data_IF_692571331712
#
_entry.id   IF_692571331712
#
_cell.length_a   1.000
_cell.length_b   1.000
_cell.length_c   1.000
_cell.angle_alpha   90.00
_cell.angle_beta   90.00
_cell.angle_gamma   90.00
#
_symmetry.space_group_name_H-M   'P 1'
#
loop_
_entity.id
_entity.type
_entity.pdbx_description
1 polymer ?
#
# COMPACT_ATOMS: atom_id res chain seq x y z
N UNK A 1 20.85 9.15 -95.53
CA UNK A 1 19.90 8.48 -96.59
C UNK A 1 18.62 8.56 -95.91
N UNK A 2 17.85 9.61 -95.97
CA UNK A 2 16.38 9.94 -96.09
C UNK A 2 15.59 9.45 -94.30
N UNK A 3 14.59 10.26 -94.40
CA UNK A 3 14.11 11.69 -94.10
C UNK A 3 13.27 11.48 -92.80
N UNK A 4 13.30 12.79 -92.01
CA UNK A 4 11.97 13.39 -91.91
C UNK A 4 10.58 12.88 -91.98
N UNK A 5 9.55 13.32 -90.95
CA UNK A 5 8.45 13.87 -90.73
C UNK A 5 7.89 13.98 -89.54
N UNK A 6 7.53 14.92 -89.12
CA UNK A 6 7.06 15.81 -88.02
C UNK A 6 5.73 15.18 -87.84
N UNK A 7 4.89 15.03 -86.71
CA UNK A 7 3.64 15.86 -86.14
C UNK A 7 3.96 16.18 -84.85
N UNK A 8 3.10 17.10 -84.70
CA UNK A 8 2.52 17.75 -83.25
C UNK A 8 1.31 16.96 -83.01
N UNK A 9 1.22 16.79 -81.67
CA UNK A 9 0.19 17.08 -80.83
C UNK A 9 0.77 17.24 -79.42
N UNK A 10 -0.59 18.34 -78.93
CA UNK A 10 -0.49 19.33 -78.19
C UNK A 10 -0.48 18.53 -76.95
N UNK A 11 0.27 19.71 -75.72
CA UNK A 11 0.04 19.47 -74.14
C UNK A 11 -1.09 19.97 -73.81
N UNK A 12 -1.39 19.05 -72.87
CA UNK A 12 -2.48 19.31 -71.96
C UNK A 12 -1.80 18.86 -70.60
N UNK A 13 -1.28 20.08 -69.64
CA UNK A 13 -1.13 20.02 -68.55
C UNK A 13 -1.94 19.55 -67.67
N UNK A 14 -1.74 18.53 -66.77
CA UNK A 14 -2.45 18.26 -65.76
C UNK A 14 -1.89 18.23 -64.73
N UNK A 15 -1.92 19.39 -64.28
CA UNK A 15 -1.10 19.69 -62.85
C UNK A 15 -1.23 18.94 -61.85
N UNK A 16 -1.36 18.01 -61.31
CA UNK A 16 -1.59 16.98 -60.22
C UNK A 16 -0.88 17.66 -59.28
N UNK A 17 -1.38 18.35 -58.72
CA UNK A 17 -1.03 19.13 -56.81
C UNK A 17 -1.47 17.94 -56.23
N UNK A 18 -0.07 16.71 -55.46
CA UNK A 18 0.22 16.21 -54.55
C UNK A 18 -0.13 16.97 -53.14
N UNK A 19 -1.19 17.05 -52.63
CA UNK A 19 -1.12 17.47 -51.19
C UNK A 19 -0.32 16.62 -50.31
N UNK A 20 0.75 16.68 -50.17
CA UNK A 20 1.40 16.53 -49.00
C UNK A 20 0.79 16.98 -47.61
N UNK A 21 -0.05 15.96 -47.66
CA UNK A 21 -0.06 16.03 -46.00
C UNK A 21 0.67 15.45 -45.12
N UNK A 22 1.20 16.36 -44.59
CA UNK A 22 2.14 16.72 -43.36
C UNK A 22 1.19 16.90 -42.30
N UNK A 23 0.78 15.01 -42.25
CA UNK A 23 -0.06 14.99 -40.55
C UNK A 23 1.20 15.11 -39.61
N UNK A 24 1.09 16.54 -39.22
CA UNK A 24 1.41 16.79 -37.40
C UNK A 24 0.58 16.17 -36.77
N UNK A 25 1.30 15.05 -36.64
CA UNK A 25 1.08 14.01 -35.40
C UNK A 25 1.59 14.84 -34.00
N UNK A 26 0.10 16.02 -33.89
CA UNK A 26 0.27 16.84 -32.33
C UNK A 26 0.63 15.43 -31.43
N UNK A 27 2.06 15.23 -31.01
CA UNK A 27 2.27 14.40 -29.66
C UNK A 27 1.62 15.15 -28.65
N UNK A 28 0.65 14.93 -28.01
CA UNK A 28 0.16 15.61 -27.01
C UNK A 28 1.15 15.39 -25.59
N UNK A 29 1.97 16.39 -25.42
CA UNK A 29 2.58 16.01 -24.27
C UNK A 29 2.06 16.20 -23.15
N UNK A 30 1.64 15.08 -22.98
CA UNK A 30 1.61 14.57 -21.85
C UNK A 30 1.87 15.47 -20.87
N UNK A 31 1.43 16.77 -20.53
CA UNK A 31 1.69 17.37 -19.29
C UNK A 31 2.49 16.23 -18.25
N UNK A 32 3.23 15.72 -17.90
CA UNK A 32 3.71 14.88 -16.32
C UNK A 32 3.47 15.71 -15.06
N UNK A 33 2.28 16.11 -15.30
CA UNK A 33 2.04 16.83 -13.81
C UNK A 33 1.83 15.90 -12.88
N UNK A 34 2.64 15.81 -11.65
CA UNK A 34 2.69 14.99 -10.60
C UNK A 34 1.24 14.47 -10.03
N UNK A 35 0.89 13.27 -9.71
CA UNK A 35 -0.33 13.16 -9.55
C UNK A 35 -1.10 13.80 -8.29
N UNK A 36 -2.41 13.86 -8.03
CA UNK A 36 -2.61 14.81 -6.98
C UNK A 36 -2.28 13.67 -5.66
N UNK A 37 -1.84 14.64 -4.61
CA UNK A 37 -1.52 13.82 -3.51
C UNK A 37 -2.44 13.70 -2.45
N UNK A 38 -2.63 12.40 -1.78
CA UNK A 38 -4.29 11.92 -1.10
C UNK A 38 -3.95 12.82 0.03
N UNK A 39 -3.03 13.72 0.99
CA UNK A 39 -3.34 14.63 1.55
C UNK A 39 -4.71 15.53 0.91
N UNK A 40 -4.97 16.06 0.03
CA UNK A 40 -6.24 17.27 -0.41
C UNK A 40 -7.17 16.23 -0.52
N UNK A 41 -7.59 14.87 -0.27
CA UNK A 41 -8.39 14.19 -0.34
C UNK A 41 -8.91 13.37 1.32
N UNK A 42 -8.14 13.64 1.98
CA UNK A 42 -7.90 13.12 3.16
C UNK A 42 -9.36 13.87 4.18
N UNK A 43 -10.59 13.17 4.48
CA UNK A 43 -11.36 14.06 5.38
C UNK A 43 -11.49 13.83 6.87
N UNK A 44 -11.85 14.28 7.77
CA UNK A 44 -11.24 14.34 8.92
C UNK A 44 -11.84 13.40 9.42
N UNK A 45 -11.24 12.83 10.78
CA UNK A 45 -11.44 11.18 10.87
C UNK A 45 -12.65 11.02 11.59
N UNK A 46 -12.50 9.99 11.62
CA UNK A 46 -14.23 9.52 12.63
C UNK A 46 -14.18 9.26 13.99
N UNK A 47 -14.03 10.21 14.77
CA UNK A 47 -14.72 10.13 16.04
C UNK A 47 -15.13 8.89 16.82
N UNK A 48 -16.08 8.44 16.72
CA UNK A 48 -16.28 6.81 17.11
C UNK A 48 -16.25 6.00 16.11
N UNK A 49 -15.35 6.14 15.33
CA UNK A 49 -14.99 5.57 14.22
C UNK A 49 -13.83 4.39 14.87
N UNK A 50 -13.05 3.27 13.68
CA UNK A 50 -11.84 2.79 13.69
C UNK A 50 -11.77 1.45 15.05
N UNK A 51 -11.18 1.33 15.67
CA UNK A 51 -11.21 0.17 16.56
C UNK A 51 -10.43 0.62 17.60
N UNK A 52 -11.17 -0.32 18.72
CA UNK A 52 -10.68 0.29 19.86
C UNK A 52 -10.32 -0.95 20.85
N UNK A 53 -9.67 -1.19 21.74
CA UNK A 53 -10.22 -2.48 22.69
C UNK A 53 -9.24 -2.12 24.15
N UNK A 54 -10.36 -1.97 24.86
CA UNK A 54 -9.60 -1.85 26.56
C UNK A 54 -8.75 -2.89 26.62
N UNK A 55 -7.16 -1.73 27.66
CA UNK A 55 -6.34 -3.02 28.22
C UNK A 55 -5.28 -3.85 26.94
N UNK A 56 -5.83 -3.42 25.80
CA UNK A 56 -4.76 -3.93 24.61
C UNK A 56 -4.46 -2.36 23.95
N UNK A 57 -2.97 -2.60 23.50
CA UNK A 57 -2.23 -2.02 22.22
C UNK A 57 -2.76 -2.57 21.27
N UNK A 58 -3.50 -1.75 19.85
CA UNK A 58 -3.82 -2.17 18.85
C UNK A 58 -2.92 -1.40 17.40
N UNK A 59 -2.40 -2.41 17.05
CA UNK A 59 -1.35 -2.18 15.51
C UNK A 59 -1.34 -2.94 14.81
N UNK A 60 -0.98 -2.06 13.13
CA UNK A 60 -0.69 -2.93 12.02
C UNK A 60 -2.22 -3.65 11.19
N UNK A 61 -3.04 -2.44 11.34
CA UNK A 61 -4.33 -2.83 10.94
C UNK A 61 -4.28 -3.16 9.12
N UNK A 62 -5.14 -4.05 8.63
CA UNK A 62 -5.46 -3.96 7.51
C UNK A 62 -7.23 -4.72 7.25
N UNK A 63 -8.02 -4.48 5.95
CA UNK A 63 -9.20 -4.06 5.81
C UNK A 63 -9.31 -4.78 4.57
N UNK A 64 -10.67 -6.00 4.83
CA UNK A 64 -11.00 -6.70 3.64
C UNK A 64 -12.22 -6.32 3.85
N UNK A 65 -13.06 -6.34 2.51
CA UNK A 65 -14.84 -6.50 2.52
C UNK A 65 -14.87 -7.73 2.03
N UNK A 66 -15.75 -8.93 2.48
CA UNK A 66 -16.31 -9.76 2.13
C UNK A 66 -18.06 -9.69 2.31
N UNK A 67 -18.79 -9.67 1.37
CA UNK A 67 -19.89 -9.11 1.03
C UNK A 67 -20.62 -7.96 2.00
N UNK A 68 -21.35 -7.85 2.41
CA UNK A 68 -21.77 -6.78 3.26
C UNK A 68 -20.93 -6.03 4.64
N UNK A 69 -20.34 -7.14 4.99
CA UNK A 69 -19.16 -7.08 6.28
C UNK A 69 -17.51 -6.25 5.48
N UNK A 70 -17.03 -5.87 6.61
CA UNK A 70 -15.79 -5.50 6.79
C UNK A 70 -14.84 -6.12 7.86
N UNK A 71 -13.93 -6.39 7.01
CA UNK A 71 -13.14 -7.65 8.27
C UNK A 71 -11.84 -6.54 8.63
N UNK A 72 -11.66 -5.96 9.72
CA UNK A 72 -10.28 -6.09 9.78
C UNK A 72 -9.02 -6.63 10.52
N UNK A 73 -7.88 -6.84 10.47
CA UNK A 73 -7.64 -7.92 10.79
C UNK A 73 -6.23 -6.80 11.35
N UNK A 74 -5.73 -7.22 12.52
CA UNK A 74 -5.12 -6.42 13.19
C UNK A 74 -3.75 -6.92 14.12
N UNK A 75 -2.37 -6.42 14.63
CA UNK A 75 -1.93 -6.79 15.58
C UNK A 75 -2.66 -6.61 16.95
N UNK A 76 -2.47 -7.55 17.89
CA UNK A 76 -2.75 -6.68 19.73
C UNK A 76 -1.78 -7.23 20.19
N UNK A 77 -1.47 -6.33 21.61
CA UNK A 77 -0.50 -7.67 22.60
C UNK A 77 -1.18 -6.35 24.16
N UNK A 78 -1.16 -6.93 25.08
CA UNK A 78 -1.59 -6.42 26.70
C UNK A 78 -0.81 -5.23 26.71
N UNK A 79 -1.38 -4.17 27.14
CA UNK A 79 -0.99 -2.51 27.71
C UNK A 79 -0.20 -2.67 28.29
N UNK A 80 -0.45 -3.74 29.43
CA UNK A 80 0.08 -3.74 30.25
C UNK A 80 2.10 -3.80 30.26
N UNK A 81 2.36 -4.38 28.88
CA UNK A 81 3.70 -4.79 28.31
C UNK A 81 4.09 -3.19 27.65
N UNK A 82 3.53 -2.02 27.46
CA UNK A 82 3.97 -1.24 26.82
C UNK A 82 3.75 -1.24 25.61
N UNK A 83 4.56 -0.08 24.71
CA UNK A 83 4.65 -0.21 23.47
C UNK A 83 5.70 -1.72 23.06
N UNK A 84 6.69 -1.51 24.15
CA UNK A 84 7.76 -2.96 23.57
C UNK A 84 7.04 -4.04 23.62
N UNK A 85 5.67 -4.72 24.04
CA UNK A 85 5.41 -5.80 24.30
C UNK A 85 4.91 -6.58 22.95
N UNK A 86 5.24 -5.57 21.99
CA UNK A 86 5.25 -6.24 20.30
C UNK A 86 5.69 -7.37 19.67
N UNK A 87 6.99 -6.93 20.73
CA UNK A 87 8.25 -7.59 20.48
C UNK A 87 7.91 -9.52 20.36
N UNK A 88 6.94 -10.04 21.92
CA UNK A 88 6.88 -11.07 22.40
C UNK A 88 5.46 -11.59 22.50
N UNK A 89 4.75 -10.36 23.02
CA UNK A 89 3.26 -11.00 22.98
C UNK A 89 2.38 -10.64 21.99
N UNK A 90 2.77 -9.98 20.96
CA UNK A 90 2.12 -9.41 20.07
C UNK A 90 0.86 -10.96 18.94
N UNK A 91 -0.21 -10.72 18.71
CA UNK A 91 -0.94 -11.85 18.14
C UNK A 91 -1.96 -10.78 17.08
N UNK A 92 -2.77 -11.53 15.90
CA UNK A 92 -3.51 -11.37 14.90
C UNK A 92 -5.04 -11.78 15.63
N UNK A 93 -5.74 -10.61 15.78
CA UNK A 93 -7.05 -10.90 16.02
C UNK A 93 -7.52 -10.21 14.46
N UNK A 94 -9.47 -10.54 14.12
CA UNK A 94 -9.97 -9.79 13.18
C UNK A 94 -11.02 -9.38 14.21
N UNK A 95 -11.85 -8.40 13.51
CA UNK A 95 -12.34 -7.64 13.84
C UNK A 95 -13.56 -7.35 13.01
N UNK A 96 -14.82 -7.22 13.10
CA UNK A 96 -15.54 -6.84 11.97
C UNK A 96 -16.64 -5.84 12.03
N UNK A 97 -16.91 -4.78 10.98
CA UNK A 97 -18.31 -4.30 10.79
C UNK A 97 -19.15 -4.31 9.57
N UNK A 98 -20.28 -3.80 9.84
CA UNK A 98 -21.31 -3.04 8.14
C UNK A 98 -20.81 -2.22 7.93
N UNK A 99 -20.03 -1.39 8.32
CA UNK A 99 -19.78 -0.01 8.26
C UNK A 99 -17.95 0.25 7.57
N UNK A 100 -17.72 0.56 6.93
CA UNK A 100 -16.05 0.90 6.25
C UNK A 100 -15.35 1.51 7.43
N UNK A 101 -15.83 2.76 8.11
CA UNK A 101 -15.33 3.56 8.74
C UNK A 101 -15.27 2.87 10.41
N UNK A 102 -15.84 1.95 10.52
CA UNK A 102 -16.35 1.03 11.94
C UNK A 102 -17.50 1.92 12.46
N UNK A 103 -17.61 1.74 13.73
CA UNK A 103 -16.70 0.91 14.65
C UNK A 103 -16.58 -0.34 14.50
N UNK A 104 -15.25 -1.05 14.60
CA UNK A 104 -15.13 -2.44 14.34
C UNK A 104 -15.30 -3.15 15.92
N UNK A 105 -16.39 -4.39 15.82
CA UNK A 105 -16.11 -5.10 17.07
C UNK A 105 -15.27 -6.07 16.94
N UNK A 106 -14.41 -6.72 18.07
CA UNK A 106 -13.67 -7.67 18.25
C UNK A 106 -14.44 -9.16 17.73
N UNK A 107 -13.91 -10.01 17.73
CA UNK A 107 -14.41 -11.34 16.96
C UNK A 107 -13.39 -12.40 17.28
N UNK A 108 -12.65 -12.38 17.13
CA UNK A 108 -11.65 -13.71 17.10
C UNK A 108 -10.18 -13.15 17.27
N UNK A 109 -9.15 -14.39 18.12
CA UNK A 109 -8.19 -14.61 17.67
C UNK A 109 -7.42 -15.40 16.60
N UNK A 110 -7.16 -15.09 15.82
CA UNK A 110 -6.98 -15.61 14.79
C UNK A 110 -5.65 -16.12 14.79
N UNK A 111 -4.37 -15.18 14.97
CA UNK A 111 -3.01 -16.28 14.95
C UNK A 111 -2.07 -15.81 15.87
N UNK A 112 -1.71 -16.87 16.74
CA UNK A 112 -1.37 -16.48 18.07
C UNK A 112 0.27 -17.70 17.69
N UNK A 113 1.30 -17.05 18.30
CA UNK A 113 2.93 -17.62 18.72
C UNK A 113 2.42 -19.23 18.34
N UNK A 114 3.71 -20.16 17.91
CA UNK A 114 3.37 -21.06 17.71
C UNK A 114 4.89 -21.87 18.50
N UNK A 115 4.78 -22.29 19.55
CA UNK A 115 6.20 -22.27 20.75
C UNK A 115 7.63 -23.05 19.14
N UNK A 116 7.31 -24.38 18.74
CA UNK A 116 8.11 -25.13 18.07
C UNK A 116 8.41 -24.49 16.65
N UNK A 117 7.98 -23.29 15.94
CA UNK A 117 7.74 -22.99 14.64
C UNK A 117 8.30 -21.56 14.41
N UNK A 118 8.65 -21.48 13.37
CA UNK A 118 9.68 -19.79 12.56
C UNK A 118 8.91 -18.51 13.40
N UNK A 119 7.60 -18.79 13.88
CA UNK A 119 6.40 -17.62 14.59
C UNK A 119 6.52 -18.23 15.99
N UNK A 120 7.42 -18.73 16.48
CA UNK A 120 7.50 -18.90 18.02
C UNK A 120 7.31 -17.65 18.98
N UNK A 121 7.86 -16.56 18.29
CA UNK A 121 8.06 -14.98 19.24
C UNK A 121 6.99 -14.20 19.17
N UNK A 122 5.93 -14.14 18.20
CA UNK A 122 5.60 -13.58 17.86
C UNK A 122 4.79 -13.77 16.41
N UNK A 123 3.19 -12.81 16.20
CA UNK A 123 2.77 -12.76 14.98
C UNK A 123 2.43 -11.50 15.01
N UNK A 124 3.21 -10.90 13.94
CA UNK A 124 2.93 -9.06 13.81
C UNK A 124 3.01 -8.51 12.46
N UNK A 125 2.41 -7.16 12.22
CA UNK A 125 2.27 -6.82 11.00
C UNK A 125 1.44 -7.45 10.17
N UNK A 126 0.18 -7.64 10.88
CA UNK A 126 -0.50 -8.81 9.84
C UNK A 126 -1.41 -7.78 8.28
N UNK A 127 -1.27 -8.61 7.23
CA UNK A 127 -1.84 -7.79 6.27
C UNK A 127 -2.63 -8.75 5.29
N UNK A 128 -3.65 -8.72 5.05
CA UNK A 128 -4.94 -9.17 4.83
C UNK A 128 -5.08 -9.01 2.98
N UNK A 129 -5.06 -9.95 2.34
CA UNK A 129 -5.03 -9.81 1.15
C UNK A 129 -6.13 -11.45 0.18
N UNK A 130 -6.78 -10.88 -0.80
CA UNK A 130 -8.12 -12.19 -1.60
C UNK A 130 -7.09 -12.34 -2.91
N UNK A 131 -6.39 -13.67 -2.44
CA UNK A 131 -5.94 -13.83 -3.84
C UNK A 131 -6.51 -15.38 -4.57
N UNK A 132 -7.00 -14.68 -5.98
CA UNK A 132 -8.14 -16.03 -5.98
C UNK A 132 -9.14 -16.11 -5.20
N UNK A 133 -9.34 -17.25 -4.79
CA UNK A 133 -10.50 -17.44 -3.85
C UNK A 133 -10.37 -17.82 -2.75
N UNK A 134 -9.06 -17.63 -2.42
CA UNK A 134 -8.32 -17.81 -0.62
C UNK A 134 -8.12 -16.40 -0.34
N UNK A 135 -8.29 -16.36 0.78
CA UNK A 135 -7.80 -15.51 2.04
C UNK A 135 -5.94 -15.74 2.18
N UNK A 136 -5.39 -14.64 2.56
CA UNK A 136 -3.76 -14.81 2.49
C UNK A 136 -3.65 -14.01 3.52
N UNK A 137 -3.10 -14.15 4.81
CA UNK A 137 -2.53 -13.15 5.67
C UNK A 137 -0.94 -13.59 6.17
N UNK A 138 -0.87 -12.05 5.52
CA UNK A 138 1.20 -11.94 5.59
C UNK A 138 1.26 -11.48 7.16
N UNK A 139 2.20 -11.98 7.61
CA UNK A 139 2.90 -11.86 8.56
C UNK A 139 4.19 -11.97 9.30
N UNK A 140 4.54 -11.38 9.99
CA UNK A 140 6.46 -11.10 10.65
C UNK A 140 6.58 -11.95 12.09
N UNK A 141 7.72 -12.59 12.24
CA UNK A 141 8.52 -13.25 13.32
C UNK A 141 9.37 -11.74 14.00
N UNK A 142 9.65 -12.48 15.00
CA UNK A 142 11.26 -11.47 15.61
C UNK A 142 12.32 -11.48 14.60
N UNK A 143 12.69 -12.57 14.04
CA UNK A 143 13.71 -11.87 13.10
C UNK A 143 13.56 -11.68 11.59
N UNK A 144 12.31 -10.67 11.70
CA UNK A 144 11.82 -9.48 10.72
C UNK A 144 11.61 -10.53 9.32
N UNK A 145 11.65 -11.81 9.30
CA UNK A 145 10.68 -12.85 7.94
C UNK A 145 9.45 -12.60 8.06
N UNK A 146 9.43 -12.25 6.92
CA UNK A 146 7.98 -12.75 6.48
C UNK A 146 7.41 -14.24 6.56
N UNK A 147 5.87 -14.39 6.19
CA UNK A 147 5.56 -15.60 5.75
C UNK A 147 4.08 -15.32 5.92
N UNK A 148 2.83 -16.22 5.70
CA UNK A 148 1.64 -15.93 5.74
C UNK A 148 0.53 -17.24 6.02
N UNK A 149 -0.78 -17.01 6.67
CA UNK A 149 -1.46 -17.86 6.65
C UNK A 149 -2.74 -18.07 5.93
N UNK A 150 -3.40 -19.13 5.26
CA UNK A 150 -4.15 -19.34 4.41
C UNK A 150 -5.82 -19.93 4.45
N UNK A 151 -6.88 -19.22 3.78
CA UNK A 151 -7.63 -20.12 4.24
C UNK A 151 -9.10 -19.44 3.73
N UNK A 152 -10.27 -20.76 3.36
CA UNK A 152 -11.14 -20.07 1.88
C UNK A 152 -12.03 -19.66 2.23
N UNK A 153 -12.15 -19.18 3.82
CA UNK A 153 -12.98 -17.94 4.39
C UNK A 153 -12.49 -17.13 5.51
N UNK A 154 -13.02 -15.99 5.57
CA UNK A 154 -12.07 -14.52 5.84
C UNK A 154 -12.33 -15.24 7.58
N UNK A 155 -13.22 -16.11 8.27
CA UNK A 155 -12.70 -16.27 9.76
C UNK A 155 -12.37 -17.92 9.31
N UNK A 156 -11.50 -18.43 8.74
CA UNK A 156 -11.06 -19.81 8.53
C UNK A 156 -11.74 -21.11 8.27
N UNK A 157 -10.83 -21.77 8.74
CA UNK A 157 -9.52 -22.30 9.68
C UNK A 157 -8.49 -21.81 8.55
N UNK A 158 -7.39 -21.41 9.12
CA UNK A 158 -6.48 -20.72 8.99
C UNK A 158 -4.88 -21.67 8.48
N UNK A 159 -4.37 -22.21 7.64
CA UNK A 159 -3.53 -23.05 7.60
C UNK A 159 -1.79 -22.25 7.38
N UNK A 160 -1.06 -22.42 8.10
CA UNK A 160 0.21 -21.53 8.63
C UNK A 160 1.32 -22.21 7.16
N UNK A 161 2.03 -21.18 6.95
CA UNK A 161 3.13 -21.71 6.19
C UNK A 161 4.57 -22.66 7.44
N UNK A 162 4.97 -23.58 6.82
CA UNK A 162 5.76 -24.01 7.95
C UNK A 162 7.30 -23.49 7.67
N UNK A 163 7.35 -22.50 7.25
CA UNK A 163 8.72 -21.63 6.89
C UNK A 163 8.43 -20.43 6.60
N UNK A 164 9.20 -18.95 7.24
CA UNK A 164 8.95 -17.99 6.12
C UNK A 164 9.31 -18.07 4.59
N UNK A 165 8.52 -16.95 3.86
CA UNK A 165 8.98 -17.04 2.71
C UNK A 165 9.92 -16.30 2.02
N UNK A 166 10.06 -15.39 2.49
CA UNK A 166 11.00 -13.69 2.44
C UNK A 166 11.67 -13.36 3.86
N UNK A 167 12.68 -13.13 4.05
CA UNK A 167 13.66 -12.32 4.94
C UNK A 167 13.72 -10.91 4.68
N UNK A 168 12.43 -10.30 4.90
CA UNK A 168 12.10 -9.02 5.19
C UNK A 168 11.13 -8.69 5.88
N UNK A 169 10.77 -7.19 6.15
CA UNK A 169 9.95 -7.17 7.42
C UNK A 169 8.42 -5.89 7.00
N UNK A 170 7.24 -5.47 7.19
CA UNK A 170 6.41 -4.86 6.64
C UNK A 170 6.40 -5.18 5.68
N UNK A 171 5.03 -6.56 5.39
CA UNK A 171 4.91 -6.46 4.44
C UNK A 171 3.96 -5.73 4.11
N UNK A 172 3.59 -4.89 2.02
CA UNK A 172 2.46 -4.64 1.86
C UNK A 172 2.15 -5.32 0.46
N UNK A 173 1.80 -6.22 0.50
CA UNK A 173 0.85 -7.06 -0.52
C UNK A 173 0.01 -6.92 -1.34
N UNK A 174 0.01 -6.81 -2.80
CA UNK A 174 -0.61 -6.21 -3.76
C UNK A 174 -0.58 -7.63 -4.66
N UNK A 175 -1.97 -8.36 -5.09
CA UNK A 175 -2.37 -8.94 -5.98
C UNK A 175 -2.42 -8.65 -7.37
N UNK A 176 -1.94 -9.09 -8.00
CA UNK A 176 -1.83 -8.18 -9.38
C UNK A 176 -3.31 -8.61 -10.28
N UNK A 177 -3.82 -7.91 -11.09
CA UNK A 177 -4.89 -8.65 -11.94
C UNK A 177 -4.88 -9.75 -12.60
N UNK A 178 -3.61 -10.52 -12.79
CA UNK A 178 -3.21 -12.07 -13.93
C UNK A 178 -2.49 -13.18 -12.33
N UNK A 179 -3.50 -12.68 -11.28
CA UNK A 179 -3.28 -13.47 -9.80
C UNK A 179 -1.57 -13.30 -9.04
N UNK A 180 -0.85 -12.71 -10.12
CA UNK A 180 1.05 -12.65 -8.95
C UNK A 180 0.70 -11.46 -8.30
N UNK A 181 1.72 -11.61 -7.28
CA UNK A 181 1.79 -11.29 -6.38
C UNK A 181 2.90 -9.92 -6.57
N UNK A 182 2.88 -8.52 -5.65
CA UNK A 182 4.28 -7.68 -5.92
C UNK A 182 3.77 -7.38 -4.39
N UNK A 183 4.50 -7.77 -3.67
CA UNK A 183 4.91 -7.47 -2.00
C UNK A 183 5.95 -6.22 -2.29
N UNK A 184 5.71 -5.20 -1.33
CA UNK A 184 6.57 -4.41 -1.11
C UNK A 184 6.87 -4.61 -0.04
N UNK A 185 8.24 -3.96 0.89
CA UNK A 185 8.94 -4.31 2.04
C UNK A 185 9.87 -3.43 2.61
N UNK A 186 10.13 -3.76 3.99
CA UNK A 186 11.03 -2.63 4.49
C UNK A 186 12.44 -3.71 4.95
N UNK A 187 13.13 -3.46 4.20
CA UNK A 187 14.33 -4.43 3.93
C UNK A 187 15.59 -3.20 5.30
N UNK A 188 16.14 -3.76 6.40
CA UNK A 188 17.25 -3.23 6.83
C UNK A 188 18.60 -4.27 6.85
N UNK A 189 19.45 -3.40 6.32
CA UNK A 189 20.79 -3.39 5.91
C UNK A 189 21.45 -3.74 6.91
N UNK A 190 22.60 -4.00 7.14
CA UNK A 190 23.82 -4.27 7.93
C UNK A 190 24.26 -2.98 8.83
N UNK A 191 23.79 -1.72 8.32
CA UNK A 191 24.74 -0.61 8.14
C UNK A 191 23.37 -0.14 9.57
N UNK A 192 21.83 -0.51 9.39
CA UNK A 192 20.77 -0.76 9.99
C UNK A 192 19.77 0.57 9.29
N UNK A 193 19.88 0.79 8.34
CA UNK A 193 19.45 1.65 6.97
C UNK A 193 18.07 1.11 6.17
N UNK A 194 16.95 1.51 6.69
CA UNK A 194 15.78 0.95 5.77
C UNK A 194 15.52 1.15 4.37
N UNK A 195 15.62 0.53 3.62
CA UNK A 195 15.44 0.40 1.77
C UNK A 195 13.93 -0.26 1.74
N UNK A 196 13.49 0.45 1.18
CA UNK A 196 12.33 -0.01 0.53
C UNK A 196 12.30 -1.05 -0.75
N UNK A 197 11.87 -2.27 -0.71
CA UNK A 197 12.36 -3.18 -1.54
C UNK A 197 11.42 -4.20 -1.91
N UNK A 198 11.28 -4.34 -3.22
CA UNK A 198 9.69 -5.31 -3.57
C UNK A 198 10.72 -6.65 -3.76
N UNK A 199 9.63 -7.66 -3.72
CA UNK A 199 9.78 -9.19 -4.23
C UNK A 199 7.93 -9.52 -5.24
N UNK A 200 8.32 -10.50 -5.88
CA UNK A 200 7.35 -11.05 -6.75
C UNK A 200 7.27 -12.23 -6.85
N UNK A 201 6.06 -12.87 -6.93
CA UNK A 201 5.52 -14.10 -6.94
C UNK A 201 4.41 -14.94 -8.10
N UNK A 202 4.76 -15.90 -8.59
CA UNK A 202 3.49 -16.12 -9.56
C UNK A 202 2.02 -16.54 -8.34
N UNK A 203 2.41 -16.97 -7.26
CA UNK A 203 1.26 -17.27 -6.38
C UNK A 203 1.79 -16.84 -4.98
N UNK A 204 0.79 -16.70 -3.95
CA UNK A 204 0.82 -16.40 -2.60
C UNK A 204 2.16 -17.12 -1.79
N UNK A 205 2.41 -18.42 -2.52
CA UNK A 205 3.40 -19.54 -1.44
C UNK A 205 4.88 -19.26 -2.20
N UNK A 206 4.73 -18.45 -2.99
CA UNK A 206 5.88 -18.30 -3.66
C UNK A 206 5.55 -19.36 -5.32
N UNK A 207 7.13 -19.50 -6.13
CA UNK A 207 8.40 -18.73 -5.31
C UNK A 207 8.96 -17.22 -5.62
N UNK A 208 9.33 -16.52 -4.66
CA UNK A 208 9.57 -14.77 -5.03
C UNK A 208 10.76 -14.65 -4.85
N UNK A 209 10.79 -14.22 -5.98
CA UNK A 209 11.65 -13.53 -6.60
C UNK A 209 12.31 -11.66 -6.19
N UNK A 210 13.56 -11.29 -5.80
CA UNK A 210 13.59 -9.90 -5.79
C UNK A 210 13.65 -8.96 -6.55
N UNK A 211 12.80 -7.95 -6.90
CA UNK A 211 12.92 -6.77 -7.63
C UNK A 211 14.21 -6.03 -7.91
N UNK A 212 14.81 -5.70 -9.03
CA UNK A 212 16.20 -5.24 -9.06
C UNK A 212 17.37 -5.56 -8.15
N UNK A 213 17.57 -6.78 -7.87
CA UNK A 213 18.90 -7.60 -7.14
C UNK A 213 18.60 -7.19 -5.23
N UNK A 214 17.34 -6.33 -5.28
CA UNK A 214 16.95 -6.01 -4.08
C UNK A 214 17.66 -4.61 -3.81
N UNK A 215 17.77 -3.57 -4.99
CA UNK A 215 18.08 -2.45 -5.07
C UNK A 215 16.95 -1.89 -4.04
N UNK A 216 17.36 -0.48 -3.36
CA UNK A 216 16.43 0.73 -2.83
C UNK A 216 15.44 1.26 -3.82
N UNK A 217 14.39 0.70 -3.91
CA UNK A 217 13.43 1.32 -5.01
C UNK A 217 12.89 2.82 -4.47
N UNK A 218 12.67 3.31 -3.30
CA UNK A 218 12.59 4.73 -3.04
C UNK A 218 13.29 5.77 -3.72
N UNK A 219 13.65 7.24 -4.20
CA UNK A 219 14.61 8.22 -4.27
C UNK A 219 14.67 8.67 -2.64
N UNK A 220 16.14 8.99 -2.66
CA UNK A 220 16.38 9.81 -1.00
C UNK A 220 16.62 9.18 -0.22
N UNK A 221 16.67 7.73 -0.19
CA UNK A 221 17.45 7.17 0.79
C UNK A 221 16.65 7.24 2.11
N UNK A 222 16.02 8.04 2.19
CA UNK A 222 14.72 7.99 4.01
C UNK A 222 14.44 6.80 4.73
N UNK A 223 14.85 7.05 6.23
CA UNK A 223 14.70 5.83 6.84
C UNK A 223 12.75 5.76 6.71
N UNK A 224 11.81 4.88 5.68
CA UNK A 224 10.72 5.18 5.30
C UNK A 224 10.43 3.27 5.61
N UNK A 225 9.34 3.20 6.78
CA UNK A 225 9.25 2.18 7.27
C UNK A 225 7.10 2.29 6.99
N UNK A 226 6.62 0.84 7.36
CA UNK A 226 5.11 0.70 7.02
C UNK A 226 4.80 1.28 5.82
N UNK A 227 5.08 0.30 4.78
CA UNK A 227 4.27 0.31 3.55
C UNK A 227 2.75 0.12 3.53
N UNK A 228 2.08 0.62 2.70
CA UNK A 228 0.39 0.30 2.18
C UNK A 228 0.64 0.64 1.06
N UNK A 229 0.34 -0.27 -0.21
CA UNK A 229 0.23 -0.31 -1.48
C UNK A 229 -1.01 -0.37 -1.98
N UNK A 230 -1.32 0.16 -3.41
CA UNK A 230 -2.66 0.09 -3.96
C UNK A 230 -2.49 0.40 -5.49
N UNK A 231 -2.95 -0.46 -6.33
CA UNK A 231 -3.12 -0.60 -7.32
C UNK A 231 -4.38 0.86 -8.28
N UNK A 232 -3.84 1.76 -8.74
CA UNK A 232 -4.90 2.79 -9.58
C UNK A 232 -4.46 3.29 -10.58
N UNK A 233 -5.24 3.65 -11.24
CA UNK A 233 -4.82 4.71 -12.47
C UNK A 233 -3.26 3.85 -13.78
N UNK A 234 -3.61 3.15 -13.44
CA UNK A 234 -2.24 2.03 -14.36
C UNK A 234 -0.72 2.28 -13.65
N UNK A 235 -0.54 2.53 -11.93
CA UNK A 235 0.36 2.74 -11.09
C UNK A 235 -0.02 1.88 -9.90
N UNK A 236 1.28 1.71 -9.41
CA UNK A 236 1.31 1.04 -7.92
C UNK A 236 1.48 3.00 -7.47
N UNK A 237 0.81 2.86 -6.19
CA UNK A 237 0.58 3.85 -5.45
C UNK A 237 1.11 3.61 -3.80
N UNK A 238 2.19 4.13 -2.93
CA UNK A 238 2.75 3.52 -1.67
C UNK A 238 2.57 4.70 -1.01
N UNK A 239 2.46 4.40 0.44
CA UNK A 239 2.11 5.33 1.41
C UNK A 239 3.05 4.42 2.48
N UNK A 240 4.08 5.53 2.93
CA UNK A 240 5.11 4.82 4.01
C UNK A 240 5.15 5.89 5.47
N UNK A 241 5.50 6.02 6.21
CA UNK A 241 5.60 6.21 7.62
C UNK A 241 7.51 6.86 7.43
N UNK A 242 7.67 8.15 7.38
CA UNK A 242 8.94 9.08 7.30
C UNK A 242 9.39 8.94 8.72
N UNK A 243 10.43 7.97 9.32
CA UNK A 243 10.41 7.47 10.68
C UNK A 243 11.33 8.64 11.06
N UNK A 244 12.21 9.52 9.81
CA UNK A 244 13.11 10.49 10.26
C UNK A 244 12.98 11.98 9.84
N UNK A 245 12.03 11.95 8.69
CA UNK A 245 11.46 13.55 8.37
C UNK A 245 12.06 13.76 7.42
N UNK A 246 13.08 12.73 6.40
CA UNK A 246 14.32 12.93 5.33
C UNK A 246 12.68 13.02 4.15
N UNK A 247 12.18 12.61 3.68
CA UNK A 247 11.05 12.48 2.94
C UNK A 247 10.24 14.08 2.53
N UNK A 248 9.64 14.11 4.13
CA UNK A 248 8.58 14.90 4.32
C UNK A 248 9.04 16.78 5.22
N UNK A 249 9.94 16.36 5.73
CA UNK A 249 10.59 17.34 6.50
C UNK A 249 9.77 17.32 8.01
N UNK A 250 8.83 16.53 8.00
CA UNK A 250 7.97 15.82 9.57
C UNK A 250 8.44 14.23 10.30
N UNK A 251 9.16 14.45 11.01
CA UNK A 251 9.51 12.88 11.74
C UNK A 251 7.96 12.28 12.23
N UNK A 252 7.70 10.98 11.46
CA UNK A 252 6.67 10.09 11.63
C UNK A 252 5.74 10.73 10.90
N UNK A 253 5.54 11.62 10.06
CA UNK A 253 4.51 11.48 8.57
C UNK A 253 4.76 10.50 7.74
N UNK A 254 3.10 10.75 7.46
CA UNK A 254 3.27 9.78 5.75
C UNK A 254 3.85 10.56 4.43
N UNK A 255 4.80 9.53 4.06
CA UNK A 255 5.47 9.74 2.44
C UNK A 255 4.77 9.03 1.60
N UNK A 256 4.08 9.70 0.37
CA UNK A 256 3.26 9.29 -0.43
C UNK A 256 4.24 9.18 -2.15
N UNK A 257 4.53 7.94 -2.30
CA UNK A 257 5.31 7.57 -3.75
C UNK A 257 4.46 6.79 -4.24
N UNK A 258 4.95 6.78 -6.23
CA UNK A 258 3.84 6.24 -7.08
C UNK A 258 5.01 5.82 -8.21
N UNK A 259 4.62 4.82 -8.97
CA UNK A 259 5.58 3.78 -9.61
C UNK A 259 4.46 3.50 -10.60
N UNK A 260 5.19 3.67 -12.10
CA UNK A 260 4.12 2.73 -13.42
C UNK A 260 4.96 1.42 -13.22
N UNK A 261 6.03 1.19 -13.17
CA UNK A 261 6.59 -0.19 -13.51
C UNK A 261 6.54 -1.04 -11.93
N UNK A 262 6.69 -0.47 -11.28
CA UNK A 262 7.09 -1.35 -9.95
C UNK A 262 8.68 -0.92 -9.47
N UNK A 263 9.08 -0.39 -10.09
CA UNK A 263 10.70 -0.22 -10.06
C UNK A 263 11.16 1.10 -9.48
N UNK A 264 10.91 2.34 -10.64
CA UNK A 264 10.98 3.73 -10.10
C UNK A 264 9.84 4.23 -9.39
N UNK A 265 10.08 4.71 -8.43
CA UNK A 265 9.48 5.65 -7.48
C UNK A 265 9.31 6.89 -7.64
N UNK A 266 8.67 7.69 -7.77
CA UNK A 266 9.12 9.08 -7.67
C UNK A 266 7.55 9.88 -6.55
N UNK A 267 8.38 10.45 -5.63
CA UNK A 267 7.74 10.98 -4.58
C UNK A 267 6.39 11.78 -5.16
N UNK A 268 5.38 11.75 -4.61
CA UNK A 268 4.14 12.75 -5.20
C UNK A 268 4.73 14.33 -4.36
N UNK A 269 4.43 14.56 -3.28
CA UNK A 269 4.77 15.76 -2.61
C UNK A 269 5.17 15.88 -2.16
N UNK A 270 6.36 16.58 -1.10
CA UNK A 270 7.01 16.56 0.28
C UNK A 270 5.81 16.98 1.22
N UNK A 271 4.94 17.64 0.89
CA UNK A 271 3.74 17.78 1.60
C UNK A 271 2.95 16.42 2.57
N UNK A 272 3.16 16.42 3.68
CA UNK A 272 3.08 15.20 4.26
C UNK A 272 0.88 14.56 3.81
N UNK A 273 0.94 13.26 3.68
CA UNK A 273 -0.46 12.96 3.37
C UNK A 273 -0.47 12.60 4.97
N UNK A 274 -0.20 12.44 6.12
CA UNK A 274 -0.76 13.15 7.34
C UNK A 274 0.28 13.22 8.47
N UNK A 275 0.12 13.30 9.55
CA UNK A 275 0.91 13.93 10.88
C UNK A 275 0.17 13.74 12.27
N UNK A 276 0.89 13.50 13.25
CA UNK A 276 0.46 13.11 14.53
C UNK A 276 -0.43 13.63 14.93
N UNK A 277 -1.31 15.10 14.07
CA UNK A 277 -2.74 15.50 14.79
C UNK A 277 -3.25 14.97 14.06
N UNK A 278 -4.18 14.35 14.19
CA UNK A 278 -5.95 14.07 13.73
C UNK A 278 -6.73 14.99 14.22
N UNK A 279 -7.97 15.59 13.18
CA UNK A 279 -8.69 16.30 13.12
C UNK A 279 -9.72 15.28 13.19
N UNK A 280 -11.11 15.91 13.85
CA UNK A 280 -12.01 14.74 13.96
C UNK A 280 -13.61 15.40 13.20
N UNK A 281 -14.41 14.43 12.36
CA UNK A 281 -15.73 15.18 12.30
C UNK A 281 -16.54 15.95 13.42
N UNK A 282 -16.23 15.91 14.63
CA UNK A 282 -17.02 16.04 15.56
C UNK A 282 -16.27 17.96 15.67
N UNK A 283 -14.95 18.36 14.82
CA UNK A 283 -14.33 19.36 15.08
C UNK A 283 -13.20 19.18 16.30
N UNK A 284 -13.06 18.43 17.14
CA UNK A 284 -11.83 18.12 17.93
C UNK A 284 -10.81 18.05 17.02
N UNK A 285 -9.63 18.35 18.28
CA UNK A 285 -8.37 17.50 17.24
C UNK A 285 -7.59 16.66 18.71
N UNK A 286 -6.62 15.62 17.98
CA UNK A 286 -5.63 15.05 18.71
C UNK A 286 -4.64 14.94 18.00
N UNK A 287 -3.45 15.11 19.36
CA UNK A 287 -2.18 15.27 18.89
C UNK A 287 -1.50 13.85 19.67
N UNK A 288 -1.44 12.61 18.44
CA UNK A 288 -0.83 11.36 19.38
C UNK A 288 1.17 11.34 19.51
N UNK A 289 1.40 10.77 20.30
CA UNK A 289 2.71 10.31 20.62
C UNK A 289 3.32 9.43 19.39
N UNK A 290 2.57 8.82 18.80
CA UNK A 290 2.65 8.26 17.54
C UNK A 290 1.17 7.77 16.61
N UNK A 291 2.02 7.96 15.10
CA UNK A 291 1.14 8.15 14.10
C UNK A 291 1.61 7.44 13.01
N UNK A 292 1.17 5.58 12.88
CA UNK A 292 2.21 5.24 12.34
C UNK A 292 1.64 3.38 11.26
N UNK A 293 2.14 2.82 10.77
CA UNK A 293 0.68 1.87 10.23
C UNK A 293 0.08 2.22 9.25
N UNK A 294 0.36 3.39 8.20
CA UNK A 294 -0.57 3.53 7.42
C UNK A 294 -1.42 2.02 6.64
N UNK A 295 -2.35 2.14 6.84
CA UNK A 295 -3.15 1.24 5.69
C UNK A 295 -4.29 1.93 4.78
N UNK A 296 -4.49 1.94 3.34
CA UNK A 296 -4.91 2.30 2.46
C UNK A 296 -6.08 1.37 2.19
N UNK A 297 -7.82 1.24 2.19
CA UNK A 297 -8.73 0.46 2.12
C UNK A 297 -8.79 1.10 0.41
N UNK A 298 -8.52 0.28 -0.17
CA UNK A 298 -9.42 0.37 -1.84
C UNK A 298 -10.07 -0.52 -2.81
N UNK A 299 -11.31 -0.05 -2.99
CA UNK A 299 -12.06 -0.95 -3.76
C UNK A 299 -11.77 -1.40 -4.96
N UNK A 300 -12.42 -2.41 -5.73
CA UNK A 300 -12.32 -3.33 -6.50
C UNK A 300 -11.96 -2.41 -7.80
N UNK A 301 -12.29 -0.97 -8.13
CA UNK A 301 -11.61 -0.49 -8.73
C UNK A 301 -10.29 0.40 -8.49
N UNK A 302 -9.85 0.25 -7.35
CA UNK A 302 -8.43 0.73 -7.07
C UNK A 302 -8.22 2.56 -6.06
N UNK A 303 -9.89 2.60 -6.45
CA UNK A 303 -10.53 3.61 -5.83
C UNK A 303 -10.05 3.72 -4.00
N UNK A 304 -9.00 4.69 -3.83
CA UNK A 304 -8.62 4.74 -2.10
C UNK A 304 -10.04 5.62 -1.71
N UNK A 305 -10.82 5.12 -0.34
CA UNK A 305 -12.08 5.61 0.58
C UNK A 305 -11.61 5.53 1.72
N UNK A 306 -10.71 4.96 2.32
CA UNK A 306 -10.05 5.46 3.52
C UNK A 306 -8.79 5.02 3.83
N UNK A 307 -8.18 6.03 4.69
CA UNK A 307 -7.06 5.71 5.36
C UNK A 307 -6.96 5.03 6.82
N UNK A 308 -6.33 3.93 7.68
CA UNK A 308 -6.31 3.47 8.19
C UNK A 308 -4.81 4.00 9.17
N UNK A 309 -4.91 4.09 10.25
CA UNK A 309 -3.79 4.80 11.12
C UNK A 309 -3.70 4.07 12.39
N UNK A 310 -2.27 3.37 13.07
CA UNK A 310 -2.66 3.33 14.68
C UNK A 310 -1.88 4.32 14.87
N UNK A 311 -2.96 4.84 15.97
CA UNK A 311 -2.60 5.78 17.09
C UNK A 311 -2.85 6.19 18.60
N UNK A 312 -1.24 6.26 18.86
CA UNK A 312 -0.95 5.47 20.35
C UNK A 312 -0.81 6.94 21.16
N UNK A 313 -1.43 7.55 22.11
CA UNK A 313 -1.72 9.11 22.66
C UNK A 313 -0.32 8.88 23.49
N UNK A 314 -0.20 7.49 24.30
CA UNK A 314 0.77 7.34 25.46
C UNK A 314 1.08 6.05 25.38
N UNK A 315 2.65 5.40 25.83
CA UNK A 315 3.07 4.09 25.25
C UNK A 315 1.75 3.07 26.07
N UNK A 316 0.39 3.22 26.98
CA UNK A 316 0.22 2.46 27.37
C UNK A 316 -1.09 2.41 26.36
N UNK A 317 -1.58 2.77 25.81
CA UNK A 317 -3.15 2.51 24.72
C UNK A 317 -2.89 3.22 23.17
N UNK A 318 -3.09 2.07 21.98
CA UNK A 318 -3.10 2.55 21.40
C UNK A 318 -4.54 1.80 20.35
N UNK A 319 -5.04 2.66 19.22
CA UNK A 319 -5.82 2.33 18.48
C UNK A 319 -6.11 2.47 17.24
N UNK A 320 -7.02 2.12 16.44
CA UNK A 320 -6.92 2.20 15.02
C UNK A 320 -7.42 3.46 14.70
N UNK A 321 -7.20 4.33 13.85
CA UNK A 321 -8.24 5.94 13.81
C UNK A 321 -8.32 5.15 12.04
N UNK A 322 -9.37 5.83 11.67
CA UNK A 322 -9.93 6.23 10.69
C UNK A 322 -10.35 7.36 9.40
N UNK A 323 -9.42 7.82 8.29
CA UNK A 323 -10.10 8.84 8.12
C UNK A 323 -10.90 8.68 6.69
N UNK A 324 -11.39 8.98 6.40
CA UNK A 324 -12.56 8.51 4.87
C UNK A 324 -11.82 9.67 4.15
N UNK A 325 -11.31 8.85 2.10
CA UNK A 325 -10.54 9.53 1.60
C UNK A 325 -12.17 9.97 0.06
N UNK A 326 -12.24 11.32 -0.04
CA UNK A 326 -13.02 11.53 -0.60
C UNK A 326 -12.06 12.03 -1.98
N UNK A 327 -13.06 11.97 -3.75
CA UNK A 327 -12.18 12.60 -4.59
C UNK A 327 -10.82 12.54 -4.57
N UNK A 328 -10.54 11.50 -4.34
CA UNK A 328 -8.97 11.27 -4.71
C UNK A 328 -8.69 10.09 -6.08
N UNK A 329 -8.08 11.20 -7.32
CA UNK A 329 -8.18 10.71 -8.69
C UNK A 329 -6.46 11.22 -9.01
N UNK A 330 -5.64 10.26 -8.69
CA UNK A 330 -4.15 10.16 -8.90
C UNK A 330 -3.65 11.22 -9.72
N UNK A 331 -4.87 10.56 -11.26
CA UNK A 331 -4.35 11.11 -12.37
C UNK A 331 -5.40 12.59 -12.51
N UNK A 332 -4.70 13.69 -12.88
CA UNK A 332 -5.19 14.89 -13.27
C UNK A 332 -5.84 14.53 -14.37
N UNK A 333 -7.49 14.24 -14.60
CA UNK A 333 -8.23 14.65 -16.15
C UNK A 333 -8.72 16.04 -16.13
#
# INVERSE_FOLDING_TARGET
>A
MHFLLRSYCRRLLAAVWMALAVGFCRAQASTNSLPKGLQDSLQPAIKKGGFAMDGYILWCSSVIKVGDTYHMFASRWPAQYGLGGWTTHSECVRAASSNLFGPYQFQEVVLQKRPDHWDKSRVHNVKIVKAGNKFVLFYINTANETGYAVADAVTGPWTRSDKPVIRASNPAPLVRANGSLYVFYRLRDRESVNRGVAFTAPAFDGPYSVVENGANLLPNGGELEDPTIWWANNQYNIILNDWKGHATGISKAGAQYFSRDGIHYTMVSREPVFTKIVKYDDGSSETFARRERPFVFANEKGEALALFSACMPSDEQARVVVQPIEHYYPDNK
#
